data_IF_458369071944
#
_entry.id   IF_458369071944
#
_cell.length_a   1.000
_cell.length_b   1.000
_cell.length_c   1.000
_cell.angle_alpha   90.00
_cell.angle_beta   90.00
_cell.angle_gamma   90.00
#
_symmetry.space_group_name_H-M   'P 1'
#
loop_
_entity.id
_entity.type
_entity.pdbx_description
1 polymer ?
#
# COMPACT_ATOMS: atom_id res chain seq x y z
N UNK A 1 18.26 -26.51 -8.08
CA UNK A 1 17.99 -25.28 -8.26
C UNK A 1 16.96 -24.87 -7.40
N UNK A 2 17.09 -24.12 -6.75
CA UNK A 2 16.16 -23.50 -6.28
C UNK A 2 16.01 -22.03 -5.91
N UNK A 3 14.58 -21.49 -5.86
CA UNK A 3 13.90 -20.26 -5.38
C UNK A 3 14.05 -19.75 -3.89
N UNK A 4 14.95 -19.30 -3.29
CA UNK A 4 14.38 -18.97 -1.70
C UNK A 4 14.53 -17.27 -1.26
N UNK A 5 13.85 -16.51 0.01
CA UNK A 5 13.83 -15.80 0.15
C UNK A 5 13.11 -14.86 -0.74
N UNK A 6 12.29 -14.93 -1.97
CA UNK A 6 11.55 -13.85 -2.74
C UNK A 6 10.74 -13.24 -2.25
N UNK A 7 11.13 -12.30 -2.45
CA UNK A 7 10.48 -10.83 -1.45
C UNK A 7 10.35 -9.42 -2.02
N UNK A 8 9.76 -9.03 -2.10
CA UNK A 8 9.50 -8.04 -3.30
C UNK A 8 10.10 -8.21 -4.60
N UNK A 9 11.56 -7.21 -4.63
CA UNK A 9 12.15 -7.07 -6.22
C UNK A 9 13.65 -7.84 -5.59
N UNK A 10 13.39 -8.83 -4.50
CA UNK A 10 14.56 -9.71 -4.54
C UNK A 10 14.53 -11.13 -4.58
N UNK A 11 15.42 -12.36 -4.46
CA UNK A 11 15.05 -13.58 -3.97
C UNK A 11 16.65 -13.68 -4.27
N UNK A 12 16.85 -15.28 -3.26
CA UNK A 12 18.03 -16.04 -3.19
C UNK A 12 18.07 -17.14 -4.32
N UNK A 13 18.75 -16.94 -5.65
CA UNK A 13 19.03 -18.65 -6.51
C UNK A 13 19.95 -19.27 -5.65
N UNK A 14 19.67 -20.94 -5.11
CA UNK A 14 20.18 -21.48 -4.36
C UNK A 14 20.50 -22.59 -5.63
N UNK A 15 21.95 -22.95 -5.61
CA UNK A 15 22.54 -23.78 -6.25
C UNK A 15 23.55 -24.93 -5.08
N UNK A 16 22.38 -26.20 -4.83
CA UNK A 16 23.16 -26.96 -3.98
C UNK A 16 23.44 -28.68 -5.11
N UNK A 17 25.00 -28.94 -4.49
CA UNK A 17 25.12 -30.19 -5.07
C UNK A 17 25.91 -30.91 -4.25
N UNK A 18 26.30 -31.80 -3.63
CA UNK A 18 26.93 -32.91 -2.60
C UNK A 18 26.25 -31.94 -1.65
N UNK A 19 27.87 -31.99 -0.87
CA UNK A 19 27.61 -30.83 0.43
C UNK A 19 27.93 -29.24 0.12
N UNK A 20 27.89 -29.24 -1.30
CA UNK A 20 28.10 -27.13 -1.24
C UNK A 20 26.63 -27.35 -1.36
N UNK A 21 27.15 -26.02 -1.07
CA UNK A 21 25.82 -24.61 -1.52
C UNK A 21 26.13 -23.33 -1.99
N UNK A 22 25.82 -23.14 -2.70
CA UNK A 22 25.60 -21.15 -3.30
C UNK A 22 24.50 -20.80 -3.01
N UNK A 23 24.64 -19.71 -3.09
CA UNK A 23 23.25 -18.68 -2.71
C UNK A 23 24.29 -17.41 -3.79
N UNK A 24 23.22 -17.49 -4.72
CA UNK A 24 23.47 -16.00 -5.54
C UNK A 24 21.93 -15.09 -4.82
N UNK A 25 22.48 -13.45 -4.95
CA UNK A 25 21.26 -12.71 -4.25
C UNK A 25 21.01 -12.14 -5.83
N UNK A 26 19.75 -12.05 -6.11
CA UNK A 26 19.09 -11.74 -7.89
C UNK A 26 18.27 -10.11 -7.05
N UNK A 27 18.56 -9.27 -7.70
CA UNK A 27 18.12 -8.13 -7.31
C UNK A 27 17.23 -8.32 -9.30
N UNK A 28 15.98 -7.61 -8.93
CA UNK A 28 15.06 -7.62 -10.87
C UNK A 28 14.20 -6.04 -10.18
N UNK A 29 14.60 -5.31 -10.71
CA UNK A 29 14.03 -3.86 -10.52
C UNK A 29 12.78 -3.64 -11.15
N UNK A 30 11.52 -3.74 -10.65
CA UNK A 30 10.35 -4.30 -11.72
C UNK A 30 9.42 -2.49 -11.65
N UNK A 31 9.76 -1.77 -10.57
CA UNK A 31 9.14 -0.83 -10.24
C UNK A 31 9.13 0.58 -11.68
N UNK A 32 9.42 0.58 -12.14
CA UNK A 32 9.72 0.97 -13.36
C UNK A 32 8.57 0.83 -14.33
N UNK A 33 8.40 -0.65 -14.38
CA UNK A 33 7.31 -0.98 -15.51
C UNK A 33 5.95 -1.36 -14.53
N UNK A 34 5.82 -1.27 -13.58
CA UNK A 34 5.12 -1.12 -12.14
C UNK A 34 4.10 0.47 -12.48
N UNK A 35 4.75 1.47 -12.33
CA UNK A 35 5.18 2.89 -12.45
C UNK A 35 3.72 2.57 -14.06
N UNK A 36 4.39 1.99 -15.13
CA UNK A 36 3.75 1.81 -16.60
C UNK A 36 2.36 1.09 -16.52
N UNK A 37 2.51 0.17 -15.88
CA UNK A 37 1.31 -0.56 -15.67
C UNK A 37 0.22 0.53 -15.06
N UNK A 38 0.72 0.97 -13.81
CA UNK A 38 -0.22 2.02 -12.90
C UNK A 38 -0.96 3.08 -14.42
N UNK A 39 0.05 4.09 -14.98
CA UNK A 39 -0.73 4.61 -15.55
C UNK A 39 -1.73 3.89 -16.55
N UNK A 40 -1.05 3.11 -17.43
CA UNK A 40 -2.20 2.17 -18.13
C UNK A 40 -3.50 1.41 -17.74
N UNK A 41 -3.23 1.12 -16.43
CA UNK A 41 -4.49 0.83 -15.74
C UNK A 41 -5.66 1.68 -15.25
N UNK A 42 -5.06 2.96 -14.88
CA UNK A 42 -5.97 4.18 -14.70
C UNK A 42 -6.42 5.21 -15.89
N UNK A 43 -5.79 4.88 -16.93
CA UNK A 43 -6.26 5.36 -17.93
C UNK A 43 -7.37 4.98 -18.76
N UNK A 44 -7.93 4.01 -18.40
CA UNK A 44 -8.81 2.78 -18.66
C UNK A 44 -10.13 3.49 -18.71
N UNK A 45 -11.23 3.69 -19.40
CA UNK A 45 -12.71 4.29 -19.18
C UNK A 45 -13.32 3.66 -18.04
N UNK A 46 -13.43 2.83 -17.81
CA UNK A 46 -13.45 1.26 -17.40
C UNK A 46 -12.96 1.47 -15.97
N UNK A 47 -11.90 2.17 -15.85
CA UNK A 47 -11.16 1.88 -14.58
C UNK A 47 -12.21 2.31 -12.87
N UNK A 48 -12.04 1.22 -12.68
CA UNK A 48 -13.51 1.54 -11.13
C UNK A 48 -12.94 1.68 -10.13
N UNK A 49 -13.49 1.57 -8.73
CA UNK A 49 -12.54 1.82 -7.60
C UNK A 49 -11.58 0.99 -6.81
N UNK A 50 -11.67 -0.30 -7.39
CA UNK A 50 -10.63 -1.20 -7.04
C UNK A 50 -9.25 -1.07 -7.69
N UNK A 51 -9.04 -0.83 -9.07
CA UNK A 51 -8.27 -0.34 -9.97
C UNK A 51 -7.56 0.92 -9.36
N UNK A 52 -7.91 1.76 -9.11
CA UNK A 52 -7.67 3.16 -7.83
C UNK A 52 -7.17 2.79 -6.46
N UNK A 53 -7.52 1.74 -6.23
CA UNK A 53 -7.41 1.50 -4.51
C UNK A 53 -6.10 0.76 -5.10
N UNK A 54 -5.98 -0.56 -5.85
CA UNK A 54 -4.85 -1.13 -6.20
C UNK A 54 -3.77 -0.46 -6.39
N UNK A 55 -3.58 0.30 -7.29
CA UNK A 55 -2.37 1.52 -7.85
C UNK A 55 -2.34 2.64 -6.63
N UNK A 56 -3.01 2.98 -5.90
CA UNK A 56 -2.71 4.10 -4.33
C UNK A 56 -1.95 3.09 -3.24
N UNK A 57 -1.98 1.39 -3.22
CA UNK A 57 -1.86 0.71 -2.12
C UNK A 57 0.02 0.45 -2.49
N UNK A 58 -0.31 0.34 -3.99
CA UNK A 58 1.15 -0.44 -4.56
C UNK A 58 2.28 0.79 -4.48
N UNK A 59 1.48 2.19 -4.32
CA UNK A 59 2.27 3.22 -4.56
C UNK A 59 3.01 3.68 -2.77
N UNK A 60 1.57 3.62 -1.98
CA UNK A 60 1.78 4.02 -0.53
C UNK A 60 2.59 2.77 0.04
N UNK A 61 2.98 1.38 0.20
CA UNK A 61 3.32 0.00 0.28
C UNK A 61 5.56 0.39 -0.04
N UNK A 62 5.35 0.79 -1.11
CA UNK A 62 7.02 1.27 -1.55
C UNK A 62 7.24 2.99 -1.11
N UNK A 63 6.69 3.47 -0.63
CA UNK A 63 6.54 4.86 -0.06
C UNK A 63 6.95 5.44 -1.92
N UNK A 64 5.97 5.60 -2.69
CA UNK A 64 6.78 5.83 -4.25
C UNK A 64 5.45 6.98 -4.24
N UNK A 65 6.16 7.87 -4.89
CA UNK A 65 5.05 9.49 -5.69
C UNK A 65 3.89 9.51 -4.52
N UNK A 66 4.10 10.28 -3.61
CA UNK A 66 2.85 10.56 -2.42
C UNK A 66 1.93 11.10 -2.75
N UNK A 67 1.90 12.06 -3.56
CA UNK A 67 0.69 13.06 -4.10
C UNK A 67 0.15 12.19 -5.54
N UNK A 68 0.52 11.52 -5.65
CA UNK A 68 -0.28 10.10 -7.05
C UNK A 68 -1.15 9.36 -6.57
N UNK A 69 -0.14 8.34 -5.07
CA UNK A 69 -1.18 8.19 -4.28
C UNK A 69 -1.98 8.15 -3.44
N UNK A 70 -2.13 9.62 -3.14
CA UNK A 70 -3.10 10.18 -2.64
C UNK A 70 -4.15 10.40 -3.00
N UNK A 71 -3.63 10.81 -4.66
CA UNK A 71 -4.75 10.97 -5.73
C UNK A 71 -5.22 9.76 -5.95
N UNK A 72 -4.85 8.68 -6.42
CA UNK A 72 -5.57 7.38 -6.37
C UNK A 72 -6.67 7.17 -5.31
N UNK A 73 -6.09 7.34 -4.01
CA UNK A 73 -6.74 6.78 -3.06
C UNK A 73 -8.10 7.72 -3.07
N UNK A 74 -7.91 8.62 -3.04
CA UNK A 74 -9.07 9.78 -2.85
C UNK A 74 -10.03 9.18 -4.24
N UNK A 75 -9.86 8.88 -5.38
CA UNK A 75 -10.68 8.46 -6.64
C UNK A 75 -11.26 7.24 -6.08
N UNK A 76 -10.58 6.24 -5.76
CA UNK A 76 -11.06 5.04 -5.06
C UNK A 76 -11.94 5.31 -4.19
N UNK A 77 -12.03 6.38 -3.22
CA UNK A 77 -13.22 6.41 -2.24
C UNK A 77 -13.85 7.45 -2.76
N UNK A 78 -14.24 7.75 -3.15
CA UNK A 78 -15.32 9.17 -3.89
C UNK A 78 -16.08 8.10 -4.59
N UNK A 79 -15.56 6.82 -5.14
CA UNK A 79 -16.26 6.11 -5.43
C UNK A 79 -17.10 5.12 -5.62
N UNK A 80 -16.56 4.17 -4.49
CA UNK A 80 -17.13 3.46 -3.32
C UNK A 80 -16.57 3.78 -1.75
N UNK A 81 -16.98 3.59 -0.93
CA UNK A 81 -16.00 4.02 0.53
C UNK A 81 -15.91 2.78 0.88
N UNK A 82 -14.76 2.26 1.00
CA UNK A 82 -14.34 0.36 1.85
C UNK A 82 -13.80 1.33 3.26
N UNK A 83 -13.92 0.35 4.11
CA UNK A 83 -12.47 0.32 5.59
C UNK A 83 -11.15 0.30 4.71
N UNK A 84 -11.27 -0.67 3.85
CA UNK A 84 -9.42 -1.27 3.46
C UNK A 84 -9.04 -0.08 2.39
N UNK A 85 -10.02 1.06 1.34
CA UNK A 85 -9.13 1.90 0.63
C UNK A 85 -9.56 3.19 1.46
N UNK A 86 -10.41 3.44 2.81
CA UNK A 86 -10.16 4.53 3.44
C UNK A 86 -8.45 4.39 4.15
N UNK A 87 -8.41 2.89 4.81
CA UNK A 87 -7.32 3.13 5.36
C UNK A 87 -5.77 3.11 4.44
N UNK A 88 -5.95 3.39 3.27
CA UNK A 88 -5.03 3.55 2.18
C UNK A 88 -5.01 4.61 2.31
N UNK A 89 -6.08 5.58 1.68
CA UNK A 89 -6.25 7.26 1.86
C UNK A 89 -5.50 7.45 3.43
N UNK A 90 -6.00 7.10 4.24
CA UNK A 90 -5.22 7.40 5.55
C UNK A 90 -3.40 7.51 5.20
N UNK A 91 -3.15 6.20 4.97
CA UNK A 91 -1.55 6.22 5.09
C UNK A 91 -1.20 6.80 3.56
N UNK A 92 -2.00 7.63 3.00
CA UNK A 92 -1.34 8.18 1.77
C UNK A 92 -1.27 9.68 2.16
N UNK A 93 -2.24 10.18 2.83
CA UNK A 93 -2.36 11.18 3.88
C UNK A 93 -1.13 11.52 4.59
N UNK A 94 -0.98 10.70 5.25
CA UNK A 94 0.60 10.74 6.35
C UNK A 94 1.32 10.42 5.78
N UNK A 95 1.73 10.34 4.51
CA UNK A 95 3.35 10.20 3.95
C UNK A 95 3.07 11.33 2.86
N UNK A 96 1.95 12.10 3.21
CA UNK A 96 2.23 13.96 2.35
C UNK A 96 2.42 14.73 4.02
N UNK A 97 2.49 14.16 4.96
CA UNK A 97 2.36 15.21 6.05
C UNK A 97 1.26 15.28 6.69
N UNK A 98 0.24 14.95 5.82
CA UNK A 98 -1.25 15.64 6.30
C UNK A 98 -1.95 14.59 7.65
N UNK A 99 -1.42 14.85 8.97
CA UNK A 99 -1.46 13.94 9.88
C UNK A 99 -2.96 14.17 10.23
N UNK A 100 -3.15 15.37 10.52
CA UNK A 100 -4.65 15.52 10.92
C UNK A 100 -6.13 14.83 10.00
N UNK A 101 -5.75 15.71 9.10
CA UNK A 101 -6.58 14.82 7.81
C UNK A 101 -6.16 12.72 7.77
N UNK A 102 -5.21 12.59 8.02
CA UNK A 102 -5.12 11.02 7.77
C UNK A 102 -5.71 10.31 8.83
N UNK A 103 -5.76 11.00 10.52
CA UNK A 103 -6.27 10.56 11.72
C UNK A 103 -7.97 10.67 11.47
N UNK A 104 -8.35 11.76 10.89
CA UNK A 104 -10.07 11.83 10.54
C UNK A 104 -10.40 10.82 9.49
N UNK A 105 -9.43 10.43 8.79
CA UNK A 105 -9.99 9.01 7.62
C UNK A 105 -9.63 7.97 8.02
N UNK A 106 -8.98 8.27 8.95
CA UNK A 106 -8.50 6.28 9.56
C UNK A 106 -9.88 5.93 11.02
N UNK A 107 -10.20 7.36 11.27
CA UNK A 107 -11.64 6.90 12.32
C UNK A 107 -12.07 6.61 11.55
N UNK A 108 -12.82 7.09 10.40
CA UNK A 108 -13.70 6.86 9.27
C UNK A 108 -13.70 5.20 8.80
N UNK A 109 -12.17 4.82 8.17
CA UNK A 109 -11.67 3.48 8.20
C UNK A 109 -12.06 2.93 9.16
N UNK A 110 -11.85 2.94 10.72
CA UNK A 110 -12.19 2.03 11.69
C UNK A 110 -13.35 1.98 12.15
N UNK A 111 -14.58 2.74 11.77
CA UNK A 111 -15.50 2.39 12.07
C UNK A 111 -16.48 1.64 11.00
N UNK A 112 -16.33 2.01 9.59
CA UNK A 112 -16.57 0.93 8.29
C UNK A 112 -16.26 -0.51 8.74
N UNK A 113 -14.79 -0.44 9.39
CA UNK A 113 -13.93 -2.01 9.67
C UNK A 113 -14.94 -2.72 10.53
N UNK A 114 -15.32 -1.77 12.03
CA UNK A 114 -16.52 -2.72 13.36
C UNK A 114 -17.54 -2.73 12.67
N UNK A 115 -18.40 -2.28 11.74
CA UNK A 115 -19.32 -2.39 11.66
C UNK A 115 -19.50 -4.02 10.43
N UNK A 116 -18.41 -3.97 9.29
CA UNK A 116 -17.83 -4.92 8.62
C UNK A 116 -17.54 -6.00 9.57
N UNK A 117 -17.36 -5.76 10.81
CA UNK A 117 -16.68 -6.98 12.09
C UNK A 117 -15.08 -7.84 11.68
N UNK A 118 -14.28 -6.95 10.96
CA UNK A 118 -13.08 -6.99 10.33
C UNK A 118 -12.16 -5.98 11.37
N UNK A 119 -12.19 -6.96 12.69
CA UNK A 119 -11.30 -6.83 13.64
C UNK A 119 -9.63 -6.00 13.21
N UNK A 120 -9.03 -7.13 12.00
CA UNK A 120 -7.60 -6.67 11.52
C UNK A 120 -7.62 -4.84 11.71
N UNK A 121 -8.05 -4.38 10.52
CA UNK A 121 -8.23 -3.20 10.11
C UNK A 121 -8.80 -1.98 11.45
N UNK A 122 -9.95 -2.48 12.58
CA UNK A 122 -9.53 -1.87 13.10
C UNK A 122 -8.84 -1.21 14.38
N UNK A 123 -7.83 -2.71 14.67
CA UNK A 123 -6.49 -2.48 15.59
C UNK A 123 -5.52 -1.62 14.36
N UNK A 124 -5.39 -1.74 13.17
CA UNK A 124 -4.57 -1.21 12.27
C UNK A 124 -4.54 0.21 12.29
N UNK A 125 -5.88 0.66 12.28
CA UNK A 125 -5.98 2.09 11.93
C UNK A 125 -6.35 2.42 13.81
N UNK A 126 -6.47 1.62 14.72
CA UNK A 126 -6.27 2.51 16.27
C UNK A 126 -4.32 2.82 16.26
N UNK A 127 -3.51 1.74 15.84
CA UNK A 127 -2.49 2.10 15.94
C UNK A 127 -1.42 3.22 15.11
N UNK A 128 -2.47 3.40 13.91
CA UNK A 128 -1.79 4.49 13.34
C UNK A 128 -2.32 5.45 13.94
N UNK A 129 -3.72 5.62 14.31
CA UNK A 129 -4.09 7.38 14.98
C UNK A 129 -3.08 7.62 16.04
N UNK A 130 -2.88 6.59 16.74
CA UNK A 130 -1.95 6.69 18.22
C UNK A 130 -0.44 7.23 17.83
N UNK A 131 0.07 6.79 16.51
CA UNK A 131 1.23 7.27 15.64
C UNK A 131 1.46 8.13 15.42
N UNK A 132 -0.07 8.85 14.61
CA UNK A 132 -0.07 10.13 14.05
C UNK A 132 -0.10 11.32 14.68
N UNK A 133 -0.68 11.44 16.04
CA UNK A 133 -1.30 12.08 16.64
C UNK A 133 0.15 12.59 17.77
N UNK A 134 1.76 11.81 17.51
CA UNK A 134 2.39 12.13 18.25
C UNK A 134 3.16 13.08 17.28
N UNK A 135 2.72 13.15 15.36
CA UNK A 135 3.62 13.81 14.52
C UNK A 135 2.32 15.27 14.08
N UNK A 136 1.65 14.91 14.70
CA UNK A 136 0.48 16.11 14.47
C UNK A 136 0.99 17.74 15.16
N UNK A 137 1.98 18.27 14.38
CA UNK A 137 2.25 19.93 15.36
C UNK A 137 3.18 20.16 15.36
N UNK A 138 4.25 19.03 14.55
CA UNK A 138 5.79 19.45 14.32
C UNK A 138 6.09 19.99 12.84
#
# INVERSE_FOLDING_TARGET
IDFADVKDDKAMLELRWENTKVRIALHADATKQALKNIEAAVAKPDADFRVFAGCARFLVDRNLQPELAMKYAKLSTEKDPKFWNMHTLALAQAQNGLYTEAIATAEKSMRLAQEAKYDAYVKMNKEKIEEWATKKGK
#
